data_IF_058910873062
#
_entry.id   IF_058910873062
#
_cell.length_a   1.000
_cell.length_b   1.000
_cell.length_c   1.000
_cell.angle_alpha   90.00
_cell.angle_beta   90.00
_cell.angle_gamma   90.00
#
_symmetry.space_group_name_H-M   'P 1'
#
loop_
_entity.id
_entity.type
_entity.pdbx_description
1 polymer ?
#
# COMPACT_ATOMS: atom_id res chain seq x y z
N UNK A 1 25.75 15.93 12.20
CA UNK A 1 26.61 15.44 14.08
C UNK A 1 27.38 14.65 13.09
N UNK A 2 28.20 14.34 14.35
CA UNK A 2 29.55 13.86 14.41
C UNK A 2 29.47 12.42 14.82
N UNK A 3 30.29 11.42 14.95
CA UNK A 3 29.75 10.36 14.95
C UNK A 3 29.88 9.94 17.01
N UNK A 4 30.92 10.83 17.00
CA UNK A 4 31.33 10.77 18.21
C UNK A 4 29.91 11.33 19.43
N UNK A 5 29.79 12.44 18.45
CA UNK A 5 28.29 12.94 19.06
C UNK A 5 27.18 11.80 19.10
N UNK A 6 26.80 11.22 18.37
CA UNK A 6 25.83 9.84 18.04
C UNK A 6 25.79 8.81 19.11
N UNK A 7 27.26 8.98 19.74
CA UNK A 7 27.33 7.76 20.19
C UNK A 7 27.38 7.98 21.59
N UNK A 8 27.70 9.10 21.65
CA UNK A 8 27.29 9.61 23.40
C UNK A 8 26.28 9.73 23.68
N UNK A 9 25.29 10.55 22.85
CA UNK A 9 23.66 10.60 22.86
C UNK A 9 23.39 8.99 23.58
N UNK A 10 23.64 8.48 22.25
CA UNK A 10 23.40 6.65 22.81
C UNK A 10 23.60 6.12 24.31
N UNK A 11 24.94 6.33 25.11
CA UNK A 11 25.35 6.02 25.96
C UNK A 11 24.85 6.73 26.79
N UNK A 12 24.45 7.84 27.08
CA UNK A 12 23.02 8.60 27.98
C UNK A 12 22.28 7.90 27.65
N UNK A 13 21.56 7.67 26.48
CA UNK A 13 20.12 7.19 26.90
C UNK A 13 19.84 5.49 27.18
N UNK A 14 20.82 4.88 26.88
CA UNK A 14 21.21 3.64 27.19
C UNK A 14 20.99 3.55 29.15
N UNK A 15 22.10 4.88 29.51
CA UNK A 15 21.69 4.98 31.30
C UNK A 15 20.07 5.25 31.79
N UNK A 16 19.73 6.23 31.03
CA UNK A 16 18.26 7.03 31.23
C UNK A 16 17.49 5.74 31.12
N UNK A 17 17.28 4.84 29.72
CA UNK A 17 16.18 3.27 30.06
C UNK A 17 16.38 2.51 30.28
N UNK A 18 18.07 2.18 31.37
CA UNK A 18 18.50 1.16 31.59
C UNK A 18 18.22 -0.47 30.45
N UNK A 19 18.72 0.18 29.44
CA UNK A 19 18.78 -1.25 28.14
C UNK A 19 19.82 -0.18 27.59
N UNK A 20 20.51 -1.49 26.86
CA UNK A 20 21.41 -1.28 25.43
C UNK A 20 20.81 -1.07 24.32
N UNK A 21 19.39 -0.53 24.46
CA UNK A 21 18.82 0.14 22.83
C UNK A 21 19.44 -0.81 22.07
N UNK A 22 20.74 -1.15 21.15
CA UNK A 22 20.90 -1.94 20.28
C UNK A 22 21.92 -2.67 20.45
N UNK A 23 21.80 -3.66 19.62
CA UNK A 23 22.36 -4.83 19.76
C UNK A 23 23.18 -5.39 18.28
N UNK A 24 24.15 -5.82 18.77
CA UNK A 24 25.08 -6.30 16.97
C UNK A 24 24.75 -7.73 16.79
N UNK A 25 24.48 -7.38 15.43
CA UNK A 25 23.68 -8.89 15.11
C UNK A 25 24.23 -9.16 13.77
N UNK A 26 25.11 -10.06 13.69
CA UNK A 26 25.80 -10.35 12.39
C UNK A 26 26.97 -9.06 12.14
N UNK A 27 27.14 -8.64 10.95
CA UNK A 27 27.47 -6.88 10.66
C UNK A 27 27.28 -6.23 10.77
N UNK A 28 25.54 -6.29 11.50
CA UNK A 28 25.10 -4.82 11.36
C UNK A 28 24.60 -4.49 12.77
N UNK A 29 23.47 -3.76 13.67
CA UNK A 29 22.98 -3.13 14.92
C UNK A 29 21.70 -3.44 14.80
N UNK A 30 21.05 -4.01 15.62
CA UNK A 30 19.33 -4.09 15.77
C UNK A 30 19.16 -3.43 17.25
N UNK A 31 18.01 -2.83 16.80
CA UNK A 31 17.05 -2.36 18.13
C UNK A 31 16.83 -2.93 18.90
N UNK A 32 16.81 -3.15 20.37
CA UNK A 32 15.97 -4.17 21.56
C UNK A 32 14.35 -3.60 21.05
N UNK A 33 14.12 -5.04 21.77
CA UNK A 33 12.82 -4.48 22.48
C UNK A 33 11.97 -3.18 23.02
N UNK A 34 12.77 -2.93 23.82
CA UNK A 34 12.77 -1.71 24.78
C UNK A 34 12.89 -0.41 23.82
N UNK A 35 14.00 -0.65 22.98
CA UNK A 35 14.00 0.31 21.90
C UNK A 35 12.54 0.37 20.87
N UNK A 36 12.51 -0.56 20.85
CA UNK A 36 11.46 -0.71 19.55
C UNK A 36 9.99 -0.04 20.24
N UNK A 37 9.93 -0.28 21.37
CA UNK A 37 8.87 0.40 22.21
C UNK A 37 8.92 1.92 22.42
N UNK A 38 10.21 2.26 22.60
CA UNK A 38 10.21 3.92 22.91
C UNK A 38 10.46 4.85 21.90
N UNK A 39 10.25 4.17 20.54
CA UNK A 39 10.73 5.37 19.39
C UNK A 39 9.32 5.49 18.86
N UNK A 40 7.76 5.15 18.85
CA UNK A 40 7.13 5.67 18.74
C UNK A 40 6.79 6.81 19.62
N UNK A 41 6.33 6.73 21.12
CA UNK A 41 6.21 7.50 22.11
C UNK A 41 7.35 8.98 22.16
N UNK A 42 8.63 8.31 21.74
CA UNK A 42 9.62 9.47 21.77
C UNK A 42 9.88 10.49 20.38
N UNK A 43 9.09 9.70 19.63
CA UNK A 43 9.14 10.50 18.47
C UNK A 43 7.80 11.27 18.15
N UNK A 44 7.04 11.05 18.55
CA UNK A 44 5.41 11.63 19.05
C UNK A 44 5.59 12.89 19.87
N UNK A 45 6.62 12.71 20.79
CA UNK A 45 6.93 13.92 21.95
C UNK A 45 7.73 14.83 20.91
N UNK A 46 8.65 14.47 20.22
CA UNK A 46 9.61 15.16 19.25
C UNK A 46 8.46 15.72 18.28
N UNK A 47 7.75 15.64 18.00
CA UNK A 47 6.76 16.10 17.02
C UNK A 47 5.87 16.72 17.33
N UNK A 48 5.73 16.92 18.42
CA UNK A 48 4.57 17.54 19.40
C UNK A 48 4.95 19.14 19.73
N UNK A 49 7.13 18.95 20.03
CA UNK A 49 7.38 20.16 20.40
C UNK A 49 7.50 20.81 18.87
N UNK A 50 7.82 19.77 17.70
CA UNK A 50 8.03 20.65 16.06
C UNK A 50 7.05 21.24 16.21
N UNK A 51 5.81 20.95 16.31
CA UNK A 51 4.48 21.86 16.07
C UNK A 51 4.44 22.97 16.35
N UNK A 52 4.73 23.33 17.87
CA UNK A 52 5.09 24.24 18.61
C UNK A 52 6.01 25.73 18.08
N UNK A 53 6.97 25.08 17.31
CA UNK A 53 8.13 26.07 17.44
C UNK A 53 7.53 27.23 16.05
N UNK A 54 8.09 28.30 15.92
CA UNK A 54 7.14 29.45 15.01
C UNK A 54 7.83 29.47 13.75
N UNK A 55 8.86 27.95 13.09
CA UNK A 55 9.34 27.87 12.42
C UNK A 55 8.81 26.48 11.49
N UNK A 56 7.72 26.12 12.32
CA UNK A 56 7.13 24.62 11.75
C UNK A 56 5.88 24.98 11.18
N UNK A 57 5.76 25.81 10.59
CA UNK A 57 4.71 25.84 9.49
C UNK A 57 5.06 25.28 8.44
N UNK A 58 4.31 23.94 7.69
CA UNK A 58 3.98 23.58 6.72
C UNK A 58 3.68 24.62 5.37
N UNK A 59 4.36 24.94 4.50
CA UNK A 59 4.27 25.80 3.30
C UNK A 59 4.58 25.12 2.20
N UNK A 60 3.74 24.13 1.39
CA UNK A 60 3.92 23.34 0.46
C UNK A 60 4.51 23.78 -0.92
N UNK A 61 4.44 24.92 -1.60
CA UNK A 61 5.19 25.90 -2.19
C UNK A 61 6.86 26.05 -2.00
N UNK A 62 7.17 25.97 -0.81
CA UNK A 62 8.52 25.91 -0.42
C UNK A 62 9.14 24.58 0.95
N UNK A 63 8.39 23.56 0.59
CA UNK A 63 8.71 22.20 1.41
C UNK A 63 9.76 22.05 0.67
N UNK A 64 10.96 21.20 1.08
CA UNK A 64 11.73 20.38 0.22
C UNK A 64 11.68 19.28 0.87
N UNK A 65 10.40 18.90 1.77
CA UNK A 65 10.33 17.53 2.79
C UNK A 65 10.37 16.18 1.76
N UNK A 66 10.48 15.10 1.97
CA UNK A 66 10.65 13.78 1.55
C UNK A 66 9.21 13.52 2.44
N UNK A 67 8.23 12.73 1.54
CA UNK A 67 7.32 12.21 1.75
C UNK A 67 7.58 10.54 0.90
N UNK A 68 7.38 9.27 1.65
CA UNK A 68 6.98 7.81 0.89
C UNK A 68 5.81 7.29 1.27
N UNK A 69 5.46 6.86 0.44
CA UNK A 69 4.18 6.49 0.00
C UNK A 69 4.49 4.95 0.01
N UNK A 70 3.63 3.53 0.35
CA UNK A 70 3.39 2.52 -0.36
C UNK A 70 2.27 2.25 -0.66
N UNK A 71 2.02 1.61 -2.32
CA UNK A 71 1.07 1.93 -3.09
C UNK A 71 1.17 0.24 -3.60
N UNK A 72 -0.05 -0.91 -3.00
CA UNK A 72 0.12 -2.03 -3.74
C UNK A 72 -0.52 -1.67 -4.88
N UNK A 73 0.02 -2.81 -5.58
CA UNK A 73 -0.52 -3.49 -6.88
C UNK A 73 -1.60 -3.96 -6.58
N UNK A 74 -2.70 -3.82 -7.59
CA UNK A 74 -2.96 -2.94 -9.01
C UNK A 74 -3.29 -1.07 -8.67
N UNK A 75 -3.20 -0.95 -7.19
CA UNK A 75 -3.45 0.72 -7.20
C UNK A 75 -2.39 1.63 -7.52
N UNK A 76 -1.15 1.03 -7.13
CA UNK A 76 -0.08 2.04 -8.21
C UNK A 76 -0.23 2.56 -9.40
N UNK A 77 -0.84 1.63 -10.38
CA UNK A 77 -1.37 1.96 -11.68
C UNK A 77 -2.24 3.16 -11.95
N UNK A 78 -2.84 3.19 -11.16
CA UNK A 78 -4.28 3.73 -11.45
C UNK A 78 -3.51 5.03 -10.27
N UNK A 79 -3.38 5.24 -9.23
CA UNK A 79 -3.10 6.68 -8.55
C UNK A 79 -1.69 6.91 -8.60
N UNK A 80 -0.15 6.37 -8.56
CA UNK A 80 0.69 7.41 -8.86
C UNK A 80 0.93 7.87 -9.73
N UNK A 81 0.85 8.08 -11.28
CA UNK A 81 0.92 9.31 -12.44
C UNK A 81 0.02 10.23 -11.47
N UNK A 82 -1.06 10.02 -11.04
CA UNK A 82 -2.31 11.37 -10.63
C UNK A 82 -1.55 12.14 -9.16
N UNK A 83 -0.80 11.09 -8.26
CA UNK A 83 -0.27 11.85 -7.07
C UNK A 83 1.17 12.38 -7.53
N UNK A 84 1.72 12.07 -8.55
CA UNK A 84 2.85 12.67 -8.65
C UNK A 84 2.81 13.85 -9.52
N UNK A 85 1.11 13.77 -10.43
CA UNK A 85 1.56 15.29 -11.23
C UNK A 85 0.98 16.03 -10.64
N UNK A 86 -0.54 15.92 -9.31
CA UNK A 86 -0.91 16.82 -8.72
C UNK A 86 0.28 17.52 -7.34
N UNK A 87 0.87 16.56 -6.96
CA UNK A 87 1.72 17.16 -5.45
C UNK A 87 3.49 17.93 -6.63
N UNK A 88 3.34 17.74 -7.49
CA UNK A 88 4.47 18.42 -8.64
C UNK A 88 3.98 20.06 -8.91
N UNK A 89 2.39 20.17 -9.51
CA UNK A 89 1.85 21.30 -8.92
C UNK A 89 1.84 22.24 -8.05
N UNK A 90 1.51 21.62 -6.42
CA UNK A 90 0.60 22.04 -5.84
C UNK A 90 1.95 22.68 -4.76
N UNK A 91 3.25 21.67 -4.82
CA UNK A 91 4.31 21.42 -4.26
C UNK A 91 5.63 21.14 -4.68
N UNK A 92 5.89 22.12 -5.72
CA UNK A 92 7.64 21.40 -6.84
C UNK A 92 8.40 21.12 -6.07
N UNK A 93 8.53 21.70 -4.65
CA UNK A 93 9.96 21.43 -3.89
C UNK A 93 9.96 20.28 -3.02
N UNK A 94 8.78 19.75 -2.51
CA UNK A 94 8.41 18.05 -1.92
C UNK A 94 8.97 16.81 -2.66
N UNK A 95 9.44 16.12 -2.34
CA UNK A 95 9.89 14.99 -2.91
C UNK A 95 9.19 13.80 -2.57
N UNK A 96 8.83 13.18 -3.37
CA UNK A 96 7.78 12.39 -3.30
C UNK A 96 8.73 10.63 -3.58
N UNK A 97 8.92 9.76 -2.58
CA UNK A 97 9.12 8.23 -3.26
C UNK A 97 8.06 7.36 -3.15
N UNK A 98 7.68 6.99 -4.59
CA UNK A 98 6.10 5.93 -4.56
C UNK A 98 7.42 4.61 -4.12
N UNK A 99 6.79 3.62 -2.99
CA UNK A 99 7.20 2.19 -3.26
C UNK A 99 6.20 1.25 -3.40
N UNK A 100 6.34 0.44 -4.26
CA UNK A 100 5.37 -0.52 -5.12
C UNK A 100 5.69 -1.92 -4.37
N UNK A 101 6.80 -1.99 -3.85
CA UNK A 101 6.87 -3.22 -2.80
C UNK A 101 6.61 -3.32 -1.61
N UNK A 102 5.36 -4.04 -1.55
CA UNK A 102 5.00 -4.86 0.10
C UNK A 102 5.85 -5.44 0.52
N UNK A 103 6.26 -5.43 1.68
CA UNK A 103 6.85 -6.74 2.69
C UNK A 103 6.18 -6.75 3.85
N UNK A 104 6.84 -7.87 4.18
CA UNK A 104 5.88 -8.14 6.18
C UNK A 104 5.82 -7.25 6.97
N UNK A 105 7.08 -6.08 6.83
CA UNK A 105 6.93 -4.97 7.61
C UNK A 105 6.88 -4.15 7.22
N UNK A 106 5.51 -3.74 6.68
CA UNK A 106 4.85 -2.53 6.16
C UNK A 106 4.83 -1.60 7.27
N UNK A 107 3.88 -2.23 8.33
CA UNK A 107 3.52 -1.99 9.78
C UNK A 107 4.41 -1.29 10.35
N UNK A 108 5.92 -2.00 10.29
CA UNK A 108 7.00 -1.64 11.20
C UNK A 108 7.08 -0.48 10.62
N UNK A 109 7.94 -0.55 9.73
CA UNK A 109 8.14 0.65 8.59
C UNK A 109 7.30 1.79 8.91
N UNK A 110 5.32 2.27 8.54
CA UNK A 110 5.05 3.16 9.44
C UNK A 110 5.25 3.13 10.77
N UNK A 111 5.03 2.56 12.15
CA UNK A 111 5.58 2.64 12.55
C UNK A 111 7.03 3.64 13.07
N UNK A 112 7.88 2.92 12.66
CA UNK A 112 9.40 3.72 12.37
C UNK A 112 9.00 5.05 11.36
N UNK A 113 8.26 5.40 10.62
CA UNK A 113 8.14 6.33 9.40
C UNK A 113 8.71 6.64 8.79
N UNK A 114 9.39 4.97 8.32
CA UNK A 114 10.19 4.94 6.89
C UNK A 114 9.29 4.78 5.70
N UNK A 115 7.70 4.77 6.22
CA UNK A 115 6.61 5.19 4.92
C UNK A 115 5.44 5.87 6.15
N UNK A 116 5.56 6.89 5.18
CA UNK A 116 3.99 7.87 6.09
C UNK A 116 2.75 7.31 5.38
N UNK A 117 2.73 6.77 4.32
CA UNK A 117 1.40 6.27 3.90
C UNK A 117 1.23 4.85 3.25
N UNK A 118 0.34 4.24 3.40
CA UNK A 118 -0.25 2.99 2.45
C UNK A 118 -1.47 3.21 1.84
N UNK A 119 -1.61 3.03 0.36
CA UNK A 119 -2.62 3.09 -0.42
C UNK A 119 -2.91 1.53 -0.61
N UNK A 120 -3.71 0.85 -0.01
CA UNK A 120 -4.09 -0.52 0.17
C UNK A 120 -5.56 -1.32 -0.51
N UNK A 121 -5.87 -2.18 -0.92
CA UNK A 121 -7.10 -2.41 -0.67
C UNK A 121 -7.55 -3.22 0.72
N UNK A 122 -6.33 -3.46 1.38
CA UNK A 122 -6.83 -4.21 2.84
C UNK A 122 -6.64 -2.80 3.48
N UNK A 123 -7.49 -2.83 4.85
CA UNK A 123 -7.83 -2.32 6.09
C UNK A 123 -6.68 -2.20 6.99
N UNK A 124 -5.80 -1.40 7.54
CA UNK A 124 -4.71 -1.66 8.44
C UNK A 124 -5.53 -1.31 10.04
N UNK A 125 -6.07 -2.91 10.51
CA UNK A 125 -7.12 -2.89 12.07
C UNK A 125 -5.76 -2.78 12.75
N UNK A 126 -4.73 -2.87 13.11
CA UNK A 126 -4.21 -3.08 14.19
C UNK A 126 -3.92 -1.91 15.29
N UNK A 127 -3.98 -1.94 16.01
CA UNK A 127 -3.52 -1.18 16.90
C UNK A 127 -2.26 0.41 16.74
N UNK A 128 -2.57 1.61 17.04
CA UNK A 128 -1.69 2.66 16.65
C UNK A 128 -1.95 3.18 14.81
N UNK A 129 -2.71 2.18 14.22
CA UNK A 129 -3.23 3.06 12.70
C UNK A 129 -4.41 3.12 12.62
N UNK A 130 -4.63 4.07 11.42
CA UNK A 130 -5.43 4.82 11.62
C UNK A 130 -5.97 4.50 9.74
N UNK A 131 -7.01 4.30 9.09
CA UNK A 131 -7.20 3.83 7.65
C UNK A 131 -8.50 4.57 7.68
N UNK A 132 -8.99 5.33 6.41
CA UNK A 132 -9.96 5.89 6.03
C UNK A 132 -10.22 5.64 4.53
N UNK A 133 -11.43 5.26 3.84
CA UNK A 133 -11.33 4.61 2.83
C UNK A 133 -11.57 5.82 1.54
N UNK A 134 -10.91 5.48 1.10
CA UNK A 134 -10.60 7.04 -0.59
C UNK A 134 -11.12 6.53 -1.88
N UNK A 135 -11.60 4.77 -2.11
CA UNK A 135 -12.35 4.44 -3.39
C UNK A 135 -13.14 3.43 -3.55
N UNK A 136 -14.04 3.09 -4.28
CA UNK A 136 -14.86 2.52 -4.19
C UNK A 136 -14.56 1.22 -5.80
N UNK A 137 -14.61 0.49 -5.81
CA UNK A 137 -14.69 -0.65 -6.82
C UNK A 137 -15.05 -2.12 -6.94
N UNK A 138 -15.44 -2.59 -8.14
CA UNK A 138 -16.25 -3.92 -8.04
C UNK A 138 -15.19 -5.08 -9.03
N UNK A 139 -15.22 -5.99 -8.34
CA UNK A 139 -14.80 -7.09 -8.48
C UNK A 139 -15.54 -7.72 -9.91
N UNK A 140 -14.63 -8.09 -10.91
CA UNK A 140 -15.52 -8.56 -12.29
C UNK A 140 -14.39 -10.11 -12.87
N UNK A 141 -14.78 -10.92 -13.23
CA UNK A 141 -14.22 -12.31 -13.92
C UNK A 141 -13.56 -11.58 -15.12
N UNK A 142 -12.51 -12.24 -15.47
CA UNK A 142 -12.09 -11.54 -16.77
C UNK A 142 -11.33 -13.17 -17.54
N UNK A 143 -11.89 -13.16 -19.04
CA UNK A 143 -11.41 -14.16 -19.30
C UNK A 143 -10.99 -13.57 -21.09
N UNK A 144 -10.83 -14.30 -21.93
CA UNK A 144 -10.41 -14.20 -23.57
C UNK A 144 -11.69 -13.97 -24.20
N UNK A 145 -11.74 -12.97 -25.20
CA UNK A 145 -13.07 -13.21 -25.85
C UNK A 145 -12.82 -14.82 -26.60
N UNK A 146 -12.10 -15.72 -27.19
CA UNK A 146 -12.24 -16.51 -27.45
C UNK A 146 -12.08 -17.71 -26.70
N UNK A 147 -12.57 -17.42 -25.25
CA UNK A 147 -12.46 -18.78 -24.47
C UNK A 147 -13.23 -19.43 -24.88
N UNK A 148 -13.07 -20.95 -24.53
CA UNK A 148 -14.01 -22.02 -25.25
C UNK A 148 -15.21 -22.57 -24.56
N UNK A 149 -15.42 -22.32 -23.60
CA UNK A 149 -16.17 -22.31 -22.39
C UNK A 149 -17.40 -21.57 -22.12
N UNK A 150 -16.54 -20.26 -21.79
CA UNK A 150 -17.56 -18.80 -21.55
C UNK A 150 -17.55 -17.72 -22.47
N UNK A 151 -18.84 -17.15 -22.62
CA UNK A 151 -19.44 -16.56 -22.82
C UNK A 151 -20.10 -15.31 -22.56
N UNK A 152 -20.00 -14.18 -22.76
CA UNK A 152 -20.55 -13.27 -21.84
C UNK A 152 -21.49 -13.27 -20.51
N UNK A 153 -21.31 -14.32 -20.30
CA UNK A 153 -21.62 -14.46 -18.42
C UNK A 153 -20.91 -15.55 -17.80
N UNK A 154 -20.76 -15.76 -16.69
CA UNK A 154 -20.34 -16.64 -16.02
C UNK A 154 -20.70 -17.25 -14.38
N UNK A 155 -20.94 -18.82 -14.14
CA UNK A 155 -21.90 -19.19 -12.79
C UNK A 155 -20.33 -19.50 -11.75
N UNK A 156 -20.67 -19.04 -10.55
CA UNK A 156 -19.84 -19.49 -9.65
C UNK A 156 -19.69 -20.96 -9.38
N UNK A 157 -20.14 -22.23 -10.17
CA UNK A 157 -19.29 -23.29 -10.50
C UNK A 157 -18.92 -23.25 -11.52
N UNK A 158 -18.96 -22.74 -12.35
CA UNK A 158 -18.06 -22.55 -13.58
C UNK A 158 -16.83 -21.73 -13.38
N UNK A 159 -16.89 -20.80 -12.43
CA UNK A 159 -15.72 -19.71 -12.28
C UNK A 159 -14.75 -21.01 -11.17
N UNK A 160 -15.72 -21.50 -10.43
CA UNK A 160 -14.55 -22.52 -9.47
C UNK A 160 -13.59 -23.92 -10.28
N UNK A 161 -14.91 -23.94 -11.17
CA UNK A 161 -14.03 -25.28 -11.87
C UNK A 161 -13.50 -24.84 -13.12
N UNK A 162 -13.05 -23.57 -13.94
CA UNK A 162 -12.07 -23.33 -15.02
C UNK A 162 -10.56 -23.60 -13.97
N UNK A 163 -9.33 -22.93 -14.90
CA UNK A 163 -8.23 -22.91 -14.16
C UNK A 163 -8.05 -20.86 -14.49
N UNK A 164 -7.02 -20.80 -12.83
CA UNK A 164 -7.05 -19.33 -13.10
C UNK A 164 -5.81 -19.02 -13.07
N UNK A 165 -5.57 -17.95 -13.42
CA UNK A 165 -4.25 -17.10 -13.63
C UNK A 165 -4.25 -16.08 -12.46
N UNK A 166 -3.45 -16.15 -11.35
CA UNK A 166 -3.58 -15.42 -10.20
C UNK A 166 -2.40 -14.45 -9.99
N UNK A 167 -2.91 -13.28 -9.24
CA UNK A 167 -1.63 -12.30 -8.62
C UNK A 167 -1.17 -12.95 -7.87
N UNK A 168 0.38 -13.59 -7.62
CA UNK A 168 1.52 -14.18 -6.81
C UNK A 168 1.21 -13.64 -5.50
N UNK A 169 0.51 -14.24 -4.35
CA UNK A 169 0.59 -14.05 -2.83
C UNK A 169 2.16 -13.23 -2.61
N UNK A 170 2.15 -11.66 -1.87
CA UNK A 170 3.03 -11.69 -1.71
C UNK A 170 3.35 -12.15 -0.01
N UNK A 171 4.23 -12.88 0.81
CA UNK A 171 3.92 -13.43 1.55
C UNK A 171 3.67 -12.49 2.98
N UNK A 172 2.67 -12.66 3.21
CA UNK A 172 2.50 -12.25 5.03
C UNK A 172 1.76 -10.75 5.28
N UNK A 173 1.22 -10.92 3.83
CA UNK A 173 0.20 -9.97 3.73
C UNK A 173 -1.45 -10.20 2.92
N UNK A 174 -2.42 -9.16 3.66
CA UNK A 174 -3.58 -8.90 3.00
C UNK A 174 -3.42 -8.91 1.55
N UNK A 175 -3.73 -9.54 0.40
CA UNK A 175 -3.05 -9.17 -1.02
C UNK A 175 -4.43 -8.89 -1.72
N UNK A 176 -4.69 -8.19 -2.15
CA UNK A 176 -5.72 -8.42 -3.29
C UNK A 176 -6.18 -9.63 -3.71
N UNK A 177 -5.00 -10.56 -4.01
CA UNK A 177 -5.56 -11.96 -4.21
C UNK A 177 -6.15 -12.58 -3.24
N UNK A 178 -6.53 -12.46 -2.29
CA UNK A 178 -7.01 -12.91 -0.86
C UNK A 178 -8.30 -12.49 -0.69
N UNK A 179 -8.49 -11.10 -0.94
CA UNK A 179 -9.86 -10.58 -1.52
C UNK A 179 -10.68 -11.15 -2.04
N UNK A 180 -10.09 -11.10 -3.42
CA UNK A 180 -10.40 -11.64 -5.13
C UNK A 180 -10.82 -13.08 -4.68
N UNK A 181 -10.44 -13.62 -3.72
CA UNK A 181 -10.75 -15.17 -3.94
C UNK A 181 -10.88 -15.99 -2.66
N UNK A 182 -11.81 -14.94 -1.78
CA UNK A 182 -12.13 -15.60 -0.48
C UNK A 182 -12.96 -16.42 -0.27
N UNK A 183 -14.43 -15.89 -1.65
CA UNK A 183 -15.63 -16.98 -1.37
C UNK A 183 -15.91 -18.18 -2.01
N UNK A 184 -14.59 -18.43 -3.16
CA UNK A 184 -14.23 -19.52 -3.33
C UNK A 184 -12.88 -20.41 -3.93
N UNK A 185 -12.83 -21.66 -3.75
CA UNK A 185 -11.48 -22.90 -4.32
C UNK A 185 -11.73 -22.54 -5.97
N UNK A 186 -10.15 -22.60 -6.01
CA UNK A 186 -10.21 -22.87 -7.73
C UNK A 186 -8.93 -23.27 -7.93
N UNK A 187 -8.35 -24.34 -8.94
CA UNK A 187 -7.13 -24.71 -9.24
C UNK A 187 -6.24 -23.27 -10.03
N UNK A 188 -5.49 -23.11 -9.41
CA UNK A 188 -4.11 -21.87 -9.45
C UNK A 188 -3.07 -22.78 -10.59
N UNK A 189 -3.31 -21.77 -12.24
CA UNK A 189 -2.86 -22.41 -13.16
C UNK A 189 -1.56 -21.66 -13.56
N UNK A 190 -1.62 -20.36 -13.44
CA UNK A 190 -0.58 -19.41 -13.56
C UNK A 190 -0.38 -18.47 -12.37
N UNK A 191 0.66 -18.59 -11.77
CA UNK A 191 0.77 -16.66 -11.20
C UNK A 191 1.87 -16.06 -11.56
N UNK A 192 1.32 -15.00 -11.67
CA UNK A 192 1.52 -13.65 -11.96
C UNK A 192 2.36 -12.21 -10.95
N UNK A 193 2.98 -12.16 -10.90
CA UNK A 193 3.34 -10.83 -10.01
C UNK A 193 3.00 -9.52 -9.73
N UNK A 194 2.44 -9.27 -11.22
CA UNK A 194 1.80 -7.98 -11.72
C UNK A 194 0.08 -8.51 -12.21
N UNK A 195 -0.86 -7.99 -11.80
CA UNK A 195 -1.91 -8.28 -12.48
C UNK A 195 -2.09 -7.72 -13.84
N UNK A 196 -1.17 -6.90 -14.51
CA UNK A 196 -1.37 -6.40 -15.46
C UNK A 196 -0.53 -7.54 -16.53
N UNK A 197 0.28 -8.43 -16.28
CA UNK A 197 0.86 -9.37 -16.88
C UNK A 197 -0.30 -10.50 -16.70
N UNK A 198 -1.10 -10.89 -15.98
CA UNK A 198 -1.81 -11.46 -15.22
C UNK A 198 -3.11 -11.45 -16.39
N UNK A 199 -3.35 -10.50 -16.84
CA UNK A 199 -4.89 -9.85 -17.65
C UNK A 199 -3.95 -9.95 -19.02
N UNK A 200 -2.97 -9.87 -19.55
CA UNK A 200 -1.97 -10.15 -20.68
C UNK A 200 -1.96 -12.04 -21.34
N UNK A 201 -1.80 -12.04 -20.10
CA UNK A 201 -1.93 -14.02 -20.12
C UNK A 201 -3.34 -14.64 -20.44
N UNK A 202 -4.03 -14.38 -19.95
CA UNK A 202 -5.81 -14.66 -19.67
C UNK A 202 -6.17 -14.14 -21.44
N UNK A 203 -5.76 -12.96 -21.65
CA UNK A 203 -6.44 -12.77 -23.37
C UNK A 203 -5.68 -13.45 -24.27
N UNK A 204 -4.98 -13.74 -23.74
CA UNK A 204 -3.86 -15.44 -24.80
C UNK A 204 -4.22 -16.87 -24.66
N UNK A 205 -5.44 -16.96 -23.55
CA UNK A 205 -4.95 -18.26 -23.30
C UNK A 205 -6.55 -18.65 -22.89
N UNK A 206 -6.62 -20.11 -21.86
CA UNK A 206 -8.23 -20.43 -21.37
C UNK A 206 -8.29 -19.80 -20.43
N UNK A 207 -7.44 -19.23 -19.69
CA UNK A 207 -7.37 -19.24 -18.32
C UNK A 207 -8.37 -18.39 -17.93
N UNK A 208 -8.66 -17.75 -16.28
CA UNK A 208 -9.65 -16.56 -16.55
C UNK A 208 -9.22 -16.41 -15.01
N UNK A 209 -9.26 -14.89 -14.58
CA UNK A 209 -9.17 -14.29 -13.42
C UNK A 209 -9.75 -13.43 -12.64
N UNK A 210 -9.64 -12.83 -11.40
CA UNK A 210 -10.90 -12.01 -11.07
C UNK A 210 -9.82 -10.89 -10.89
N UNK A 211 -10.50 -9.38 -11.41
CA UNK A 211 -9.58 -8.20 -11.31
C UNK A 211 -10.71 -6.99 -10.43
N UNK A 212 -9.87 -6.20 -10.62
CA UNK A 212 -11.13 -4.65 -9.81
C UNK A 212 -11.38 -4.77 -11.64
N UNK A 213 -12.76 -3.82 -11.41
CA UNK A 213 -13.27 -3.60 -13.08
C UNK A 213 -12.29 -2.24 -13.82
N UNK A 214 -11.80 -1.19 -12.95
CA UNK A 214 -11.19 -0.28 -13.67
C UNK A 214 -9.85 -1.10 -14.09
N UNK A 215 -9.77 -1.77 -13.90
CA UNK A 215 -8.32 -2.57 -14.18
C UNK A 215 -8.39 -3.12 -15.37
N UNK A 216 -9.32 -4.06 -15.30
CA UNK A 216 -10.37 -5.34 -16.98
C UNK A 216 -10.72 -3.89 -18.12
N UNK A 217 -10.98 -3.16 -17.54
CA UNK A 217 -11.50 -1.91 -18.57
C UNK A 217 -10.13 -1.27 -19.19
N UNK A 218 -9.31 -1.20 -18.46
CA UNK A 218 -8.08 0.08 -19.32
C UNK A 218 -6.60 -0.82 -19.31
N UNK A 219 -7.00 -2.30 -19.40
CA UNK A 219 -5.99 -3.21 -19.80
C UNK A 219 -4.99 -3.01 -20.97
N UNK A 220 -4.29 -3.35 -21.36
CA UNK A 220 -3.28 -2.80 -22.62
C UNK A 220 -3.81 -3.93 -23.84
N UNK A 221 -4.17 -4.97 -23.42
CA UNK A 221 -4.96 -5.69 -24.69
C UNK A 221 -6.54 -5.62 -24.44
N UNK A 222 -7.24 -5.01 -23.74
CA UNK A 222 -8.72 -4.44 -23.45
C UNK A 222 -9.67 -5.39 -24.76
N UNK A 223 -9.60 -4.95 -25.55
CA UNK A 223 -9.99 -5.79 -27.04
C UNK A 223 -9.85 -7.15 -26.95
N UNK A 224 -9.00 -8.04 -26.36
CA UNK A 224 -8.80 -9.25 -26.21
C UNK A 224 -9.76 -10.06 -25.57
N UNK A 225 -10.34 -9.42 -24.16
CA UNK A 225 -10.86 -9.72 -22.92
C UNK A 225 -12.22 -9.34 -23.10
N UNK A 226 -12.69 -10.76 -22.11
CA UNK A 226 -13.99 -9.82 -21.75
C UNK A 226 -13.82 -10.06 -20.63
N UNK A 227 -15.33 -9.20 -20.50
CA UNK A 227 -15.47 -8.57 -18.75
C UNK A 227 -16.99 -8.98 -18.05
N UNK A 228 -16.32 -10.06 -16.98
CA UNK A 228 -18.22 -10.67 -16.46
C UNK A 228 -17.89 -10.24 -15.23
N UNK A 229 -19.80 -10.44 -15.23
CA UNK A 229 -20.27 -10.21 -13.75
C UNK A 229 -19.75 -11.40 -12.92
N UNK A 230 -18.85 -10.58 -11.10
CA UNK A 230 -18.63 -11.44 -10.53
C UNK A 230 -19.98 -12.13 -10.18
N UNK A 231 -19.81 -13.80 -9.85
CA UNK A 231 -20.81 -14.17 -9.69
C UNK A 231 -20.94 -14.72 -8.30
N UNK A 232 -20.71 -13.79 -7.36
CA UNK A 232 -20.80 -13.57 -6.19
C UNK A 232 -21.57 -12.45 -5.15
N UNK A 233 -22.43 -12.51 -3.69
CA UNK A 233 -22.94 -11.42 -3.74
C UNK A 233 -21.92 -9.93 -3.31
N UNK A 234 -20.86 -10.45 -2.89
CA UNK A 234 -20.06 -9.59 -2.65
C UNK A 234 -18.70 -9.38 -3.64
N UNK A 235 -19.44 -8.47 -4.71
CA UNK A 235 -18.65 -8.32 -5.74
C UNK A 235 -17.66 -6.20 -5.55
N UNK A 236 -18.27 -5.86 -4.31
CA UNK A 236 -17.66 -4.83 -4.29
C UNK A 236 -16.56 -4.77 -2.62
N UNK A 237 -15.40 -4.06 -3.47
CA UNK A 237 -14.22 -3.73 -2.61
C UNK A 237 -14.09 -2.56 -2.73
N UNK A 238 -13.36 -1.96 -1.45
CA UNK A 238 -12.68 -0.78 -1.05
C UNK A 238 -11.09 -0.44 -1.03
N UNK A 239 -10.89 0.37 -1.33
CA UNK A 239 -9.33 1.16 -1.26
C UNK A 239 -9.37 1.58 -0.30
N UNK A 240 -8.02 1.74 0.67
CA UNK A 240 -7.98 2.41 2.11
C UNK A 240 -6.73 3.09 1.67
N UNK A 241 -6.60 4.56 2.66
CA UNK A 241 -5.51 4.82 2.91
C UNK A 241 -5.03 5.12 3.78
N UNK A 242 -4.23 4.27 4.35
CA UNK A 242 -3.53 3.84 6.11
C UNK A 242 -2.40 4.99 6.65
N UNK A 243 -2.24 5.41 7.98
CA UNK A 243 -0.72 6.13 8.11
C UNK A 243 -0.87 5.60 9.99
N UNK A 244 0.36 5.46 10.28
CA UNK A 244 0.18 5.60 12.07
C UNK A 244 -0.33 7.21 12.26
N UNK A 245 -0.92 6.84 13.72
CA UNK A 245 -1.66 7.95 14.61
C UNK A 245 -0.31 8.84 15.24
N UNK A 246 0.83 8.63 15.20
CA UNK A 246 1.91 9.38 15.60
C UNK A 246 1.74 10.20 14.49
N UNK A 247 1.80 10.49 13.09
CA UNK A 247 1.76 11.48 12.38
C UNK A 247 0.43 12.48 12.40
N UNK A 248 -0.50 11.91 13.41
CA UNK A 248 -2.31 12.14 12.86
C UNK A 248 -1.50 14.07 13.17
N UNK A 249 -0.81 14.87 14.24
CA UNK A 249 -0.84 16.39 14.50
C UNK A 249 0.47 16.61 13.62
N UNK A 250 1.53 16.02 12.81
CA UNK A 250 2.31 16.44 11.79
C UNK A 250 1.78 17.18 10.46
N UNK A 251 1.74 18.55 10.51
CA UNK A 251 1.13 19.37 9.65
C UNK A 251 1.67 19.32 7.64
N UNK A 252 2.75 18.92 8.01
CA UNK A 252 3.33 18.26 6.78
C UNK A 252 2.06 17.41 6.18
N UNK A 253 2.04 15.81 7.10
CA UNK A 253 1.02 15.01 6.69
C UNK A 253 -0.07 15.07 6.33
N UNK A 254 -0.86 16.33 7.38
CA UNK A 254 -1.98 16.42 7.49
C UNK A 254 -1.95 17.00 5.79
N UNK A 255 -1.74 18.03 5.66
CA UNK A 255 -1.51 18.84 4.26
C UNK A 255 -1.81 17.40 3.31
N UNK A 256 -0.55 16.33 3.24
CA UNK A 256 -0.70 15.72 1.91
C UNK A 256 -1.49 14.42 2.15
N UNK A 257 -2.19 14.08 3.60
CA UNK A 257 -3.05 13.17 3.55
C UNK A 257 -4.52 13.78 3.04
N UNK A 258 -5.13 14.95 3.21
CA UNK A 258 -5.70 15.86 2.40
C UNK A 258 -5.86 15.75 1.07
N UNK A 259 -4.56 16.16 0.33
CA UNK A 259 -4.16 15.98 -0.90
C UNK A 259 -4.56 14.45 -1.46
N UNK A 260 -3.87 13.24 -1.10
CA UNK A 260 -4.28 11.98 -1.51
C UNK A 260 -5.56 11.75 -1.48
N UNK A 261 -6.63 11.80 -0.07
CA UNK A 261 -7.59 11.66 -0.14
C UNK A 261 -8.70 12.46 -1.36
N UNK A 262 -8.24 13.59 -1.61
CA UNK A 262 -9.05 14.27 -3.11
C UNK A 262 -8.47 13.79 -4.56
N UNK A 263 -7.09 13.15 -4.71
CA UNK A 263 -6.75 12.45 -5.84
C UNK A 263 -6.91 11.01 -5.98
N UNK A 264 -7.72 10.44 -4.51
CA UNK A 264 -7.85 8.97 -4.76
C UNK A 264 -9.62 9.05 -4.73
N UNK A 265 -9.88 9.52 -4.45
CA UNK A 265 -11.54 9.68 -4.20
C UNK A 265 -12.19 10.07 -5.78
N UNK A 266 -11.71 10.78 -6.45
CA UNK A 266 -12.25 11.05 -7.74
C UNK A 266 -12.15 9.75 -8.72
#
# INVERSE_FOLDING_TARGET
MSQPAVSNAVARLKVMFNDELFMRQGRGIQPTQRARQLFGPIRQALQLIRNELPSSVFTPETSTRLFKLAICSPCDLRFAPQIMASIDELAPSVQLHLDAEFDRQIAERMRYQEIDFVIDYARFDDQGFSSTEIFQDELVVVASKLHPHIQGSITAEQLSAEKHAKLSKVHGQRSFSELAYRDFDCQSYYEGTSLSNVLYVVGQSELVTVAPRWMAENAANRDELQILAFPFAESKISGYLSWHESSEKDKGHIWLRDQLMVICGE
#
